data_IF_105987396445
#
_entry.id   IF_105987396445
#
_cell.length_a   1.000
_cell.length_b   1.000
_cell.length_c   1.000
_cell.angle_alpha   90.00
_cell.angle_beta   90.00
_cell.angle_gamma   90.00
#
_symmetry.space_group_name_H-M   'P 1'
#
loop_
_entity.id
_entity.type
_entity.pdbx_description
1 polymer ?
#
# COMPACT_ATOMS: atom_id res chain seq x y z
N UNK A 1 -35.44 -8.45 -15.15
CA UNK A 1 -34.37 -9.15 -14.72
C UNK A 1 -34.36 -7.77 -13.37
N UNK A 2 -35.03 -8.21 -12.13
CA UNK A 2 -34.68 -6.76 -10.84
C UNK A 2 -33.24 -7.35 -10.34
N UNK A 3 -32.36 -6.37 -10.61
CA UNK A 3 -31.12 -6.05 -9.29
C UNK A 3 -32.18 -5.90 -8.29
N UNK A 4 -32.81 -6.88 -7.42
CA UNK A 4 -33.14 -6.94 -5.91
C UNK A 4 -31.62 -6.68 -5.36
N UNK A 5 -31.61 -5.20 -5.50
CA UNK A 5 -30.71 -4.00 -4.56
C UNK A 5 -30.72 -4.65 -3.02
N UNK A 6 -29.56 -5.61 -2.58
CA UNK A 6 -30.18 -6.69 -1.58
C UNK A 6 -30.49 -6.17 -0.36
N UNK A 7 -31.64 -6.35 -0.84
CA UNK A 7 -32.19 -5.81 1.13
C UNK A 7 -31.94 -7.15 1.67
N UNK A 8 -30.59 -6.43 2.30
CA UNK A 8 -30.35 -7.03 3.73
C UNK A 8 -31.43 -7.08 4.37
N UNK A 9 -31.77 -8.68 4.49
CA UNK A 9 -32.41 -9.38 5.24
C UNK A 9 -31.89 -9.39 6.88
N UNK A 10 -32.52 -8.62 8.14
CA UNK A 10 -31.33 -8.67 9.51
C UNK A 10 -31.57 -10.25 9.70
N UNK A 11 -32.68 -11.31 9.53
CA UNK A 11 -32.25 -12.70 9.55
C UNK A 11 -31.57 -13.69 8.53
N UNK A 12 -29.99 -12.84 7.98
CA UNK A 12 -29.35 -13.42 6.82
C UNK A 12 -27.64 -12.83 7.31
N UNK A 13 -26.53 -13.42 7.58
CA UNK A 13 -25.59 -12.72 7.72
C UNK A 13 -24.89 -12.31 5.83
N UNK A 14 -25.55 -13.09 5.37
CA UNK A 14 -25.48 -12.54 3.68
C UNK A 14 -26.60 -13.09 2.89
N UNK A 15 -27.22 -11.54 1.85
CA UNK A 15 -28.07 -11.75 1.22
C UNK A 15 -27.93 -12.86 0.34
N UNK A 16 -27.87 -13.90 0.58
CA UNK A 16 -27.96 -15.03 -0.32
C UNK A 16 -29.02 -16.34 -0.04
N UNK A 17 -30.04 -16.78 -0.48
CA UNK A 17 -30.94 -17.37 -0.61
C UNK A 17 -30.55 -18.85 -0.91
N UNK A 18 -30.14 -19.64 0.13
CA UNK A 18 -30.29 -21.09 -0.12
C UNK A 18 -31.75 -21.46 0.40
N UNK A 19 -32.59 -21.81 -0.53
CA UNK A 19 -33.96 -22.35 0.21
C UNK A 19 -33.69 -23.57 1.16
N UNK A 20 -33.25 -24.80 0.80
CA UNK A 20 -33.27 -25.77 1.66
C UNK A 20 -32.50 -25.75 2.70
N UNK A 21 -31.85 -24.51 2.80
CA UNK A 21 -30.95 -24.46 4.42
C UNK A 21 -31.58 -22.85 5.03
N UNK A 22 -32.05 -22.22 4.18
CA UNK A 22 -33.00 -21.23 5.33
C UNK A 22 -33.85 -21.52 6.24
N UNK A 23 -34.81 -22.39 5.20
CA UNK A 23 -36.03 -22.90 6.27
C UNK A 23 -36.43 -23.95 6.41
N UNK A 24 -35.10 -25.01 6.92
CA UNK A 24 -35.14 -26.25 7.64
C UNK A 24 -34.44 -26.34 9.09
N UNK A 25 -34.68 -27.58 9.27
CA UNK A 25 -34.11 -27.77 10.61
C UNK A 25 -32.45 -26.99 10.89
N UNK A 26 -31.48 -27.21 9.90
CA UNK A 26 -30.16 -26.88 9.82
C UNK A 26 -29.96 -24.94 9.37
N UNK A 27 -31.40 -24.12 9.92
CA UNK A 27 -30.48 -22.99 9.73
C UNK A 27 -30.28 -22.47 10.69
N UNK A 28 -29.96 -22.38 11.97
CA UNK A 28 -28.83 -22.37 13.22
C UNK A 28 -27.86 -22.64 12.57
N UNK A 29 -27.08 -23.79 12.14
CA UNK A 29 -26.28 -24.39 12.47
C UNK A 29 -25.43 -23.60 11.29
N UNK A 30 -25.77 -23.66 9.97
CA UNK A 30 -25.87 -22.55 8.25
C UNK A 30 -25.35 -21.11 9.07
N UNK A 31 -26.46 -20.80 10.04
CA UNK A 31 -25.92 -19.59 10.11
C UNK A 31 -24.73 -19.15 10.72
N UNK A 32 -24.28 -20.47 11.92
CA UNK A 32 -23.19 -19.88 12.60
C UNK A 32 -21.99 -20.18 11.93
N UNK A 33 -22.33 -21.27 10.26
CA UNK A 33 -20.97 -21.59 9.99
C UNK A 33 -20.43 -20.41 8.95
N UNK A 34 -21.65 -19.72 8.83
CA UNK A 34 -21.72 -18.37 7.41
C UNK A 34 -21.12 -17.43 8.04
N UNK A 35 -21.77 -16.88 9.41
CA UNK A 35 -21.00 -15.62 10.40
C UNK A 35 -19.58 -16.15 10.43
N UNK A 36 -18.92 -17.69 10.88
CA UNK A 36 -17.27 -17.76 11.10
C UNK A 36 -16.93 -17.49 9.93
N UNK A 37 -17.07 -18.46 8.54
CA UNK A 37 -16.36 -17.94 7.42
C UNK A 37 -16.50 -16.66 7.04
N UNK A 38 -17.41 -15.54 7.28
CA UNK A 38 -17.23 -14.05 7.67
C UNK A 38 -15.86 -13.95 8.48
N UNK A 39 -16.09 -14.16 9.05
CA UNK A 39 -14.97 -13.29 10.55
C UNK A 39 -13.96 -13.86 10.19
N UNK A 40 -13.34 -15.56 9.24
CA UNK A 40 -12.45 -15.99 9.08
C UNK A 40 -11.90 -14.95 7.77
N UNK A 41 -12.93 -15.03 6.54
CA UNK A 41 -12.14 -13.74 5.91
C UNK A 41 -12.05 -12.68 6.23
N UNK A 42 -12.42 -11.93 6.79
CA UNK A 42 -11.89 -10.67 7.29
C UNK A 42 -10.92 -10.64 8.50
N UNK A 43 -10.64 -11.03 9.01
CA UNK A 43 -9.81 -11.37 9.91
C UNK A 43 -7.70 -11.79 8.78
N UNK A 44 -8.55 -12.88 7.57
CA UNK A 44 -6.95 -12.75 6.58
C UNK A 44 -7.31 -11.86 5.65
N UNK A 45 -8.01 -11.16 5.45
CA UNK A 45 -7.87 -9.74 4.75
C UNK A 45 -7.50 -8.58 5.08
N UNK A 46 -7.92 -7.99 6.28
CA UNK A 46 -6.70 -7.68 7.61
C UNK A 46 -5.31 -8.13 7.53
N UNK A 47 -5.20 -9.14 7.93
CA UNK A 47 -3.98 -9.71 7.82
C UNK A 47 -2.77 -9.95 7.28
N UNK A 48 -3.76 -9.90 5.71
CA UNK A 48 -3.13 -9.16 4.09
C UNK A 48 -2.48 -7.57 4.31
N UNK A 49 -3.63 -6.74 4.06
CA UNK A 49 -3.18 -5.34 4.57
C UNK A 49 -2.21 -5.16 5.01
N UNK A 50 -2.08 -5.58 7.09
CA UNK A 50 -0.84 -5.36 7.68
C UNK A 50 -0.06 -5.88 7.26
N UNK A 51 0.14 -7.20 6.54
CA UNK A 51 1.30 -8.01 5.71
C UNK A 51 2.19 -6.66 5.20
N UNK A 52 1.30 -6.04 4.22
CA UNK A 52 2.00 -5.28 3.15
C UNK A 52 2.09 -3.83 3.72
N UNK A 53 1.57 -3.20 4.69
CA UNK A 53 1.89 -2.16 5.37
C UNK A 53 3.32 -2.13 6.48
N UNK A 54 3.54 -3.71 6.75
CA UNK A 54 4.46 -3.66 7.63
C UNK A 54 6.15 -4.02 6.83
N UNK A 55 5.58 -4.92 5.48
CA UNK A 55 6.76 -4.96 5.04
C UNK A 55 7.10 -3.37 3.97
N UNK A 56 6.55 -2.99 3.69
CA UNK A 56 6.44 -1.49 3.04
C UNK A 56 7.29 -0.40 4.02
N UNK A 57 6.94 -0.41 5.09
CA UNK A 57 7.31 0.12 6.43
C UNK A 57 8.68 -0.16 6.82
N UNK A 58 8.56 -1.52 6.63
CA UNK A 58 10.34 -2.06 7.07
C UNK A 58 11.10 -1.55 6.14
N UNK A 59 10.66 -1.35 4.48
CA UNK A 59 11.41 -0.59 3.25
C UNK A 59 11.88 0.81 3.38
N UNK A 60 10.87 1.09 3.74
CA UNK A 60 10.73 2.82 4.21
C UNK A 60 11.74 3.17 5.57
N UNK A 61 11.92 2.66 6.90
CA UNK A 61 12.67 2.63 7.34
C UNK A 61 14.05 2.95 7.43
N UNK A 62 14.97 1.27 6.19
CA UNK A 62 15.62 0.83 5.95
C UNK A 62 16.28 1.95 5.40
N UNK A 63 15.13 2.78 3.95
CA UNK A 63 15.99 3.92 3.30
C UNK A 63 16.20 5.21 4.14
N UNK A 64 15.61 5.49 5.55
CA UNK A 64 15.70 6.47 6.32
C UNK A 64 16.77 6.29 6.95
N UNK A 65 17.52 4.96 7.45
CA UNK A 65 18.37 4.57 8.01
C UNK A 65 19.63 4.76 6.92
N UNK A 66 19.67 4.24 5.86
CA UNK A 66 20.54 4.45 4.75
C UNK A 66 20.62 6.12 4.90
N UNK A 67 19.63 6.77 4.46
CA UNK A 67 20.07 8.40 4.75
C UNK A 67 20.57 8.91 5.28
N UNK A 68 20.49 8.57 6.60
CA UNK A 68 21.27 9.30 8.06
C UNK A 68 22.47 8.66 7.89
N UNK A 69 22.62 7.54 7.36
CA UNK A 69 23.93 7.13 7.34
C UNK A 69 25.36 7.57 6.51
N UNK A 70 24.26 7.89 5.29
CA UNK A 70 25.23 8.47 4.36
C UNK A 70 25.34 9.72 4.85
N UNK A 71 24.08 11.17 5.11
CA UNK A 71 24.59 12.31 5.67
C UNK A 71 25.74 12.28 6.40
N UNK A 72 25.42 11.34 7.70
CA UNK A 72 26.54 11.59 9.05
C UNK A 72 27.85 10.67 8.72
N UNK A 73 28.07 10.26 7.38
CA UNK A 73 29.17 9.86 7.12
C UNK A 73 30.64 9.83 8.09
N UNK A 74 30.64 10.91 8.22
CA UNK A 74 31.91 11.78 8.88
C UNK A 74 32.08 10.93 10.19
N UNK A 75 30.19 11.89 10.64
CA UNK A 75 30.15 11.15 12.61
C UNK A 75 30.54 10.03 12.33
N UNK A 76 29.56 9.24 11.61
CA UNK A 76 29.78 7.80 11.99
C UNK A 76 31.20 7.24 12.26
N UNK A 77 31.58 7.29 11.18
CA UNK A 77 33.30 6.51 10.54
C UNK A 77 33.88 7.09 12.18
N UNK A 78 33.57 8.75 12.97
CA UNK A 78 34.39 8.62 13.94
C UNK A 78 34.06 8.38 15.45
N UNK A 79 33.10 7.97 15.49
CA UNK A 79 32.42 6.69 16.21
C UNK A 79 32.90 5.58 16.09
N UNK A 80 33.20 5.05 14.74
CA UNK A 80 33.85 3.55 15.46
C UNK A 80 34.65 2.99 16.15
N UNK A 81 34.80 1.90 16.61
CA UNK A 81 35.79 1.72 17.45
C UNK A 81 36.99 1.28 17.03
N UNK A 82 37.38 0.95 15.70
CA UNK A 82 38.31 0.85 14.81
C UNK A 82 39.35 2.07 14.50
N UNK A 83 38.48 3.03 14.70
CA UNK A 83 38.88 4.93 14.19
C UNK A 83 40.57 5.10 14.58
N UNK A 84 41.38 5.38 13.73
CA UNK A 84 42.74 5.85 13.83
C UNK A 84 42.93 6.74 12.38
N UNK A 85 43.54 8.02 12.65
CA UNK A 85 43.73 8.78 11.38
C UNK A 85 45.06 8.14 10.77
N UNK A 86 45.42 7.43 10.72
CA UNK A 86 45.81 6.55 9.37
C UNK A 86 45.21 5.72 8.64
N UNK A 87 43.81 5.10 9.66
CA UNK A 87 42.94 4.18 8.83
C UNK A 87 41.85 4.35 8.49
N UNK A 88 41.97 6.11 8.44
CA UNK A 88 40.12 6.85 8.34
C UNK A 88 40.00 6.17 6.73
N UNK A 89 41.04 6.19 5.68
CA UNK A 89 40.68 6.19 4.08
C UNK A 89 40.36 4.80 4.24
N UNK A 90 40.80 3.65 4.62
CA UNK A 90 40.24 2.18 4.23
C UNK A 90 39.12 2.06 5.11
N UNK A 91 38.53 2.83 6.39
CA UNK A 91 37.25 2.49 7.00
C UNK A 91 36.46 3.28 5.88
N UNK A 92 36.64 4.15 5.40
CA UNK A 92 35.68 5.32 4.73
C UNK A 92 35.31 4.53 3.54
N UNK A 93 36.28 3.28 3.04
CA UNK A 93 35.49 2.72 1.74
C UNK A 93 34.98 1.85 2.03
N UNK A 94 35.20 0.92 2.83
CA UNK A 94 34.04 -0.01 3.77
C UNK A 94 33.24 0.09 4.39
N UNK A 95 32.72 1.44 4.94
CA UNK A 95 31.31 1.91 5.25
C UNK A 95 30.82 2.65 4.05
N UNK A 96 31.18 3.18 3.13
CA UNK A 96 30.50 3.58 1.62
C UNK A 96 30.26 2.08 0.79
N UNK A 97 31.00 1.12 1.08
CA UNK A 97 30.84 -0.58 0.61
C UNK A 97 29.26 -1.13 1.44
N UNK A 98 29.38 -0.59 2.71
CA UNK A 98 28.47 -1.04 3.21
C UNK A 98 27.39 -0.54 2.79
N UNK A 99 27.03 0.75 3.02
CA UNK A 99 26.00 2.09 2.55
C UNK A 99 25.51 0.98 0.89
N UNK A 100 26.53 1.09 -0.11
CA UNK A 100 25.78 0.48 -1.67
C UNK A 100 25.57 -0.71 -1.73
N UNK A 101 25.92 -1.99 -0.67
CA UNK A 101 25.39 -3.25 -0.55
C UNK A 101 24.20 -3.05 0.38
N UNK A 102 23.60 -2.32 1.15
CA UNK A 102 22.36 -2.18 2.04
C UNK A 102 21.35 -1.27 1.28
N UNK A 103 22.17 -0.48 0.27
CA UNK A 103 21.12 -0.37 -0.91
C UNK A 103 20.57 -0.95 -1.93
N UNK A 104 21.25 -1.99 -2.34
CA UNK A 104 21.26 -3.01 -3.27
C UNK A 104 19.97 -3.85 -2.72
N UNK A 105 20.56 -4.47 -1.53
CA UNK A 105 19.32 -5.19 -0.38
C UNK A 105 17.80 -4.55 -0.60
N UNK A 106 18.02 -3.03 -0.20
CA UNK A 106 16.75 -2.45 -0.08
C UNK A 106 15.59 -2.27 -1.63
N UNK A 107 16.46 -2.21 -2.57
CA UNK A 107 15.98 -2.51 -3.95
C UNK A 107 15.60 -3.90 -4.21
N UNK A 108 16.24 -5.04 -4.36
CA UNK A 108 15.65 -6.29 -4.27
C UNK A 108 14.47 -6.51 -3.17
N UNK A 109 14.69 -6.02 -1.94
CA UNK A 109 13.38 -6.52 -0.85
C UNK A 109 11.82 -5.96 -1.62
N UNK A 110 11.88 -4.37 -2.04
CA UNK A 110 10.99 -3.52 -2.46
C UNK A 110 10.21 -4.43 -4.25
N UNK A 111 11.55 -4.96 -4.86
CA UNK A 111 11.48 -5.94 -5.83
C UNK A 111 10.54 -6.88 -5.81
N UNK A 112 10.98 -7.51 -4.89
CA UNK A 112 10.24 -8.97 -4.07
C UNK A 112 8.53 -8.66 -3.40
N UNK A 113 8.38 -7.57 -2.80
CA UNK A 113 7.31 -7.14 -2.21
C UNK A 113 6.19 -6.35 -3.27
N UNK A 114 6.95 -5.85 -4.35
CA UNK A 114 6.17 -5.77 -6.17
C UNK A 114 5.87 -7.24 -6.69
N UNK A 115 6.79 -7.77 -6.62
CA UNK A 115 6.30 -9.29 -7.54
C UNK A 115 5.10 -10.15 -6.90
N UNK A 116 5.11 -10.04 -5.34
CA UNK A 116 4.05 -10.61 -4.17
C UNK A 116 3.01 -10.16 -4.57
N UNK A 117 2.65 -8.38 -4.36
CA UNK A 117 1.66 -7.60 -3.81
C UNK A 117 1.35 -7.15 -5.33
N UNK A 118 1.93 -7.06 -6.20
CA UNK A 118 1.57 -6.54 -7.57
C UNK A 118 -0.33 -6.77 -8.10
N UNK A 119 -0.64 -8.44 -8.17
CA UNK A 119 -1.73 -8.72 -8.71
C UNK A 119 -2.76 -8.89 -7.60
N UNK A 120 -2.29 -8.63 -6.01
CA UNK A 120 -2.98 -8.59 -4.92
C UNK A 120 -3.47 -6.98 -5.00
N UNK A 121 -2.70 -6.14 -5.34
CA UNK A 121 -2.96 -5.22 -4.97
C UNK A 121 -4.26 -4.58 -6.15
N UNK A 122 -3.35 -5.39 -7.71
CA UNK A 122 -4.46 -4.68 -8.66
C UNK A 122 -5.86 -5.23 -8.08
N UNK A 123 -6.17 -6.29 -7.46
CA UNK A 123 -7.68 -7.08 -7.63
C UNK A 123 -8.30 -6.06 -6.48
N UNK A 124 -7.45 -5.89 -5.54
CA UNK A 124 -7.80 -5.17 -4.15
C UNK A 124 -8.60 -4.05 -4.40
N UNK A 125 -7.39 -2.69 -5.37
CA UNK A 125 -7.49 -1.61 -5.71
C UNK A 125 -9.15 -2.04 -6.89
N UNK A 126 -9.49 -2.56 -7.83
CA UNK A 126 -10.45 -2.92 -8.50
C UNK A 126 -11.69 -3.45 -7.73
N UNK A 127 -11.85 -4.06 -6.79
CA UNK A 127 -12.77 -4.42 -5.85
C UNK A 127 -12.68 -3.17 -4.90
N UNK A 128 -11.90 -2.48 -4.42
CA UNK A 128 -12.45 -1.50 -3.67
C UNK A 128 -12.83 -0.45 -4.48
N UNK A 129 -12.50 0.22 -5.49
CA UNK A 129 -13.22 0.93 -6.71
C UNK A 129 -14.92 0.83 -7.05
N UNK A 130 -14.75 -0.96 -7.35
CA UNK A 130 -16.45 -0.93 -7.31
C UNK A 130 -17.23 -0.97 -6.45
N UNK A 131 -16.61 -1.28 -4.78
CA UNK A 131 -17.79 -1.21 -3.98
C UNK A 131 -17.38 0.40 -3.52
N UNK A 132 -17.01 0.84 -3.88
CA UNK A 132 -17.06 2.78 -3.57
C UNK A 132 -18.42 3.27 -4.59
N UNK A 133 -18.23 2.90 -6.01
CA UNK A 133 -19.00 3.23 -6.77
C UNK A 133 -20.68 2.61 -6.37
N UNK A 134 -20.73 1.13 -6.12
CA UNK A 134 -21.63 0.87 -6.01
C UNK A 134 -22.01 1.48 -4.40
N UNK A 135 -21.54 1.57 -3.58
CA UNK A 135 -22.06 2.60 -2.20
C UNK A 135 -22.51 3.94 -2.06
N UNK A 136 -21.85 4.71 -3.04
CA UNK A 136 -22.26 6.05 -4.15
C UNK A 136 -23.48 5.89 -4.94
N UNK A 137 -24.01 5.12 -5.43
CA UNK A 137 -25.01 4.53 -5.86
C UNK A 137 -26.20 4.47 -5.03
N UNK A 138 -25.80 3.34 -4.31
CA UNK A 138 -26.99 3.70 -2.65
C UNK A 138 -27.32 4.56 -2.42
N UNK A 139 -26.22 5.16 -1.79
CA UNK A 139 -26.28 6.69 -1.07
C UNK A 139 -27.08 7.60 -1.87
N UNK A 140 -27.24 7.47 -2.79
CA UNK A 140 -28.33 8.46 -4.01
C UNK A 140 -29.56 7.97 -4.09
N UNK A 141 -30.06 6.58 -3.35
CA UNK A 141 -31.53 5.65 -3.35
C UNK A 141 -32.02 5.89 -2.17
N UNK A 142 -30.99 5.90 -1.23
CA UNK A 142 -31.65 5.48 0.36
C UNK A 142 -31.37 6.70 1.28
N UNK A 143 -32.10 7.20 2.50
CA UNK A 143 -32.01 8.59 3.17
C UNK A 143 -30.56 8.07 3.76
N UNK A 144 -29.97 9.17 3.96
CA UNK A 144 -28.37 9.59 4.29
C UNK A 144 -28.99 9.00 6.10
N UNK A 145 -29.68 9.86 6.83
CA UNK A 145 -29.79 9.45 8.37
C UNK A 145 -30.93 8.34 8.57
N UNK A 146 -30.65 6.98 7.75
CA UNK A 146 -31.35 6.08 8.19
C UNK A 146 -30.12 5.33 8.48
N UNK A 147 -30.33 3.64 9.23
CA UNK A 147 -29.30 2.88 10.05
C UNK A 147 -28.59 2.62 8.71
N UNK A 148 -29.18 2.31 7.67
CA UNK A 148 -28.65 1.65 6.67
C UNK A 148 -28.09 2.39 5.42
N UNK A 149 -27.95 3.80 5.54
CA UNK A 149 -27.53 5.55 4.71
C UNK A 149 -25.88 5.39 5.51
N UNK A 150 -26.18 4.99 7.13
CA UNK A 150 -25.14 5.43 7.78
C UNK A 150 -24.21 4.24 7.72
N UNK A 151 -24.49 3.04 7.57
CA UNK A 151 -23.31 1.75 7.67
C UNK A 151 -22.61 1.93 6.15
N UNK A 152 -23.66 2.60 5.34
CA UNK A 152 -22.99 2.70 4.14
C UNK A 152 -22.20 3.78 3.60
N UNK A 153 -21.85 4.96 4.56
CA UNK A 153 -21.13 5.76 4.90
C UNK A 153 -19.95 5.27 4.83
N UNK A 154 -20.14 4.77 6.46
CA UNK A 154 -19.07 4.16 7.18
C UNK A 154 -17.78 3.17 6.30
N UNK A 155 -18.88 2.25 5.60
CA UNK A 155 -17.87 1.10 4.88
C UNK A 155 -17.57 1.96 3.88
N UNK A 156 -18.20 2.81 2.83
CA UNK A 156 -17.46 3.49 1.96
C UNK A 156 -16.28 4.65 1.89
N UNK A 157 -16.08 4.93 3.16
CA UNK A 157 -15.47 5.74 3.93
C UNK A 157 -14.41 4.74 4.73
N UNK A 158 -14.20 4.10 5.16
CA UNK A 158 -12.99 2.58 5.38
C UNK A 158 -12.33 2.43 4.54
N UNK A 159 -13.17 2.10 3.20
CA UNK A 159 -12.62 1.67 1.86
C UNK A 159 -11.60 3.02 1.40
N UNK A 160 -11.86 3.94 1.22
CA UNK A 160 -11.18 5.29 0.81
C UNK A 160 -9.91 5.27 2.09
N UNK A 161 -9.95 5.37 2.99
CA UNK A 161 -9.13 5.14 3.94
C UNK A 161 -8.08 3.95 3.59
N UNK A 162 -7.87 2.83 3.58
CA UNK A 162 -7.22 1.84 3.13
C UNK A 162 -6.77 2.08 1.59
N UNK A 163 -7.69 2.68 1.10
CA UNK A 163 -7.17 2.73 -0.59
C UNK A 163 -5.70 3.84 -0.16
N UNK A 164 -6.16 4.98 0.64
CA UNK A 164 -5.43 6.00 1.38
C UNK A 164 -3.78 5.61 1.53
N UNK A 165 -4.14 4.38 3.22
CA UNK A 165 -2.97 4.52 3.72
C UNK A 165 -2.07 3.31 2.90
N UNK A 166 -2.27 2.64 1.75
CA UNK A 166 -1.95 1.99 0.57
C UNK A 166 -0.98 2.83 0.27
N UNK A 167 -1.88 3.86 -0.69
CA UNK A 167 -1.21 4.99 -1.72
C UNK A 167 0.01 5.53 -0.54
N UNK A 168 -0.35 6.15 0.66
CA UNK A 168 0.71 6.58 1.65
C UNK A 168 1.83 6.16 1.63
N UNK A 169 1.92 5.02 2.53
CA UNK A 169 3.64 4.09 2.44
C UNK A 169 4.06 3.71 0.62
N UNK A 170 3.44 3.78 -0.35
CA UNK A 170 4.13 3.63 -1.50
C UNK A 170 4.77 5.06 -1.67
N UNK A 171 4.09 6.32 -1.64
CA UNK A 171 4.64 7.26 -1.74
C UNK A 171 5.46 7.44 -1.09
N UNK A 172 5.60 7.68 0.69
CA UNK A 172 7.15 7.40 1.40
C UNK A 172 7.96 6.91 1.04
N UNK A 173 8.16 5.65 0.96
CA UNK A 173 9.05 4.86 -0.06
C UNK A 173 9.58 5.73 -1.73
N UNK A 174 8.87 6.19 -2.19
CA UNK A 174 9.21 7.29 -3.19
C UNK A 174 10.19 8.22 -2.97
N UNK A 175 9.55 9.12 -2.09
CA UNK A 175 10.10 10.50 -1.61
C UNK A 175 11.40 9.78 -0.71
N UNK A 176 11.69 9.08 0.33
CA UNK A 176 12.89 8.44 1.20
C UNK A 176 14.12 8.10 -0.52
N UNK A 177 13.59 7.36 -1.06
CA UNK A 177 14.50 7.04 -1.88
C UNK A 177 14.88 8.23 -2.68
N UNK A 178 14.31 9.23 -3.28
CA UNK A 178 14.73 10.95 -3.94
C UNK A 178 15.96 10.67 -3.08
N UNK A 179 15.40 10.98 -1.82
CA UNK A 179 16.30 11.51 -0.77
C UNK A 179 17.64 11.01 -0.43
N UNK A 180 18.28 9.98 -1.37
CA UNK A 180 19.33 9.24 -1.11
C UNK A 180 20.79 10.04 -2.05
N UNK A 181 19.89 10.44 -3.32
CA UNK A 181 20.88 11.41 -3.90
C UNK A 181 21.10 12.63 -2.95
N UNK A 182 19.91 13.34 -2.46
CA UNK A 182 20.48 14.31 -1.43
C UNK A 182 21.46 14.29 -0.22
N UNK A 183 21.09 12.92 0.08
CA UNK A 183 22.23 13.02 1.74
C UNK A 183 23.33 12.23 0.65
N UNK A 184 23.76 12.05 -0.34
CA UNK A 184 24.95 11.37 -0.80
C UNK A 184 25.46 12.76 -1.23
N UNK A 185 24.48 13.67 -1.69
CA UNK A 185 25.50 15.22 -2.16
C UNK A 185 25.91 15.81 -0.64
N UNK A 186 24.96 15.83 -0.05
CA UNK A 186 25.90 16.81 1.51
C UNK A 186 27.01 15.57 2.44
N UNK A 187 27.18 14.47 1.75
CA UNK A 187 27.88 14.22 2.60
C UNK A 187 29.65 14.52 2.18
N UNK A 188 29.56 15.27 1.48
CA UNK A 188 31.23 16.02 1.66
C UNK A 188 32.20 15.11 0.27
N UNK A 189 31.25 14.35 -0.46
CA UNK A 189 31.88 13.43 -1.21
C UNK A 189 33.10 13.95 -2.24
N UNK A 190 32.78 14.97 -2.82
CA UNK A 190 34.07 15.98 -3.29
C UNK A 190 35.12 15.71 -2.73
N UNK A 191 35.64 15.73 -1.61
CA UNK A 191 36.71 15.85 -0.55
C UNK A 191 37.20 14.22 -0.60
N UNK A 192 36.63 13.26 -0.88
CA UNK A 192 37.00 11.56 -0.38
C UNK A 192 37.69 11.34 -1.66
N UNK A 193 38.83 10.39 -1.56
CA UNK A 193 39.25 9.36 -2.69
C UNK A 193 38.61 9.56 -3.96
N UNK A 194 39.25 9.03 -5.06
CA UNK A 194 38.99 8.61 -6.26
C UNK A 194 38.04 7.68 -5.81
N UNK A 195 38.62 6.43 -5.35
CA UNK A 195 37.63 5.18 -5.28
C UNK A 195 36.13 5.48 -4.32
N UNK A 196 36.19 5.79 -3.65
CA UNK A 196 35.02 6.35 -2.32
C UNK A 196 34.23 7.59 -3.53
N UNK A 197 34.85 8.65 -4.46
CA UNK A 197 33.73 9.50 -5.16
C UNK A 197 33.38 8.12 -6.50
N UNK A 198 33.94 7.52 -7.40
CA UNK A 198 33.54 6.64 -7.96
C UNK A 198 31.97 5.40 -7.32
N UNK A 199 32.51 5.10 -6.19
CA UNK A 199 31.62 4.36 -5.72
C UNK A 199 29.98 5.09 -5.41
N UNK A 200 29.86 6.45 -4.88
CA UNK A 200 29.03 7.61 -4.35
C UNK A 200 28.28 7.83 -5.31
N UNK A 201 28.79 8.16 -7.18
CA UNK A 201 28.59 8.74 -8.19
C UNK A 201 27.35 7.53 -8.77
N UNK A 202 28.28 6.51 -8.85
CA UNK A 202 27.50 5.01 -9.43
C UNK A 202 26.14 5.59 -8.04
N UNK A 203 26.24 4.78 -6.98
CA UNK A 203 24.76 5.16 -6.28
C UNK A 203 23.56 6.28 -6.23
N UNK A 204 24.53 7.48 -6.68
CA UNK A 204 23.88 8.85 -7.26
C UNK A 204 22.92 8.16 -8.64
N UNK A 205 23.56 7.74 -9.45
CA UNK A 205 23.17 7.20 -10.62
C UNK A 205 22.30 6.49 -10.62
N UNK A 206 22.35 5.26 -9.69
CA UNK A 206 21.29 4.40 -9.84
C UNK A 206 20.26 4.97 -8.92
N UNK A 207 19.94 5.52 -8.08
CA UNK A 207 18.98 6.22 -7.04
C UNK A 207 18.55 7.61 -8.00
N UNK A 208 18.76 8.04 -9.10
CA UNK A 208 17.91 8.48 -9.98
C UNK A 208 16.48 7.87 -10.75
N UNK A 209 16.70 6.45 -10.89
CA UNK A 209 15.48 5.89 -10.68
C UNK A 209 14.98 5.65 -9.01
N UNK A 210 13.84 6.47 -9.18
CA UNK A 210 13.49 6.15 -7.79
C UNK A 210 12.63 4.84 -7.36
N UNK A 211 12.79 4.15 -5.72
CA UNK A 211 12.25 2.88 -6.06
C UNK A 211 10.52 3.41 -5.97
N UNK A 212 9.94 2.43 -6.57
CA UNK A 212 8.80 2.88 -6.85
C UNK A 212 7.89 1.44 -7.01
N UNK A 213 6.63 1.26 -5.59
CA UNK A 213 5.45 0.05 -6.48
C UNK A 213 5.08 1.02 -7.15
N UNK A 214 4.93 0.07 -8.74
CA UNK A 214 4.24 0.68 -9.39
C UNK A 214 2.64 0.68 -9.39
N UNK A 215 2.48 -0.29 -8.99
CA UNK A 215 0.86 -0.13 -8.67
C UNK A 215 0.11 0.63 -7.72
N UNK A 216 0.63 1.37 -7.00
CA UNK A 216 0.45 2.35 -6.06
C UNK A 216 0.09 3.61 -6.51
N UNK A 217 0.33 4.50 -7.53
CA UNK A 217 0.23 5.68 -8.13
C UNK A 217 -1.66 5.96 -7.84
N UNK A 218 -1.98 6.89 -7.42
CA UNK A 218 -3.44 7.27 -6.29
C UNK A 218 -3.79 8.00 -7.42
N UNK A 219 -3.09 8.47 -8.68
CA UNK A 219 -3.67 9.31 -9.71
C UNK A 219 -4.18 8.56 -10.26
N UNK A 220 -3.53 7.46 -11.18
CA UNK A 220 -4.28 6.79 -11.49
C UNK A 220 -5.73 5.61 -10.90
N UNK A 221 -5.60 5.84 -9.60
CA UNK A 221 -6.84 4.87 -8.72
C UNK A 221 -7.49 5.96 -9.01
N UNK A 222 -7.63 7.35 -8.54
CA UNK A 222 -8.65 7.87 -8.73
C UNK A 222 -8.92 7.97 -9.83
N UNK A 223 -8.15 8.07 -11.05
CA UNK A 223 -8.77 8.44 -12.73
C UNK A 223 -10.24 7.31 -12.59
N UNK A 224 -9.56 6.08 -12.60
CA UNK A 224 -10.34 4.50 -12.80
C UNK A 224 -11.52 4.61 -11.32
N UNK A 225 -11.38 4.79 -10.81
CA UNK A 225 -12.71 5.83 -9.82
C UNK A 225 -13.83 6.53 -10.67
N UNK A 226 -13.06 7.93 -10.89
CA UNK A 226 -14.24 8.73 -11.66
C UNK A 226 -14.36 8.04 -12.55
N UNK A 227 -13.62 7.53 -13.86
CA UNK A 227 -14.19 6.88 -14.89
C UNK A 227 -15.29 5.79 -14.68
N UNK A 228 -15.10 5.05 -14.23
CA UNK A 228 -16.47 4.11 -13.67
C UNK A 228 -17.38 4.71 -13.05
N UNK A 229 -17.16 5.23 -12.38
CA UNK A 229 -18.68 6.25 -11.62
C UNK A 229 -19.35 6.99 -12.69
N UNK A 230 -18.68 7.51 -13.79
CA UNK A 230 -19.13 8.69 -14.76
C UNK A 230 -20.02 7.46 -15.61
N UNK A 231 -19.18 6.64 -16.08
CA UNK A 231 -19.87 5.28 -16.92
C UNK A 231 -21.11 5.01 -16.10
N UNK A 232 -20.99 4.35 -14.84
CA UNK A 232 -22.67 4.07 -14.24
C UNK A 232 -23.95 4.78 -13.95
N UNK A 233 -23.14 6.12 -13.48
CA UNK A 233 -24.00 7.35 -13.82
C UNK A 233 -24.29 7.36 -15.13
N UNK A 234 -23.79 7.14 -16.27
CA UNK A 234 -24.45 7.50 -17.48
C UNK A 234 -25.55 6.94 -17.66
N UNK A 235 -24.73 5.16 -17.62
CA UNK A 235 -25.61 3.77 -17.91
C UNK A 235 -27.13 4.11 -16.77
N UNK A 236 -27.23 4.50 -16.17
CA UNK A 236 -28.37 4.88 -14.49
C UNK A 236 -29.32 5.66 -15.38
N UNK A 237 -28.66 6.77 -16.13
CA UNK A 237 -29.31 8.44 -16.60
C UNK A 237 -29.85 7.55 -17.83
N UNK A 238 -29.62 6.67 -18.58
CA UNK A 238 -30.17 6.31 -20.03
C UNK A 238 -31.08 5.08 -19.94
N UNK A 239 -30.83 4.25 -19.24
CA UNK A 239 -31.88 3.37 -18.39
C UNK A 239 -32.18 3.31 -16.96
N UNK A 240 -33.35 4.30 -17.23
CA UNK A 240 -33.88 4.30 -15.37
C UNK A 240 -34.71 3.05 -15.48
N UNK A 241 -33.87 2.29 -14.66
CA UNK A 241 -34.43 1.01 -13.56
C UNK A 241 -36.16 1.32 -13.28
N UNK A 242 -37.12 1.02 -14.27
CA UNK A 242 -38.73 1.32 -13.88
C UNK A 242 -39.24 -0.06 -13.24
#
# INVERSE_FOLDING_TARGET
MKISVLVVDPSKPLPMDFPHFNDGPFHIPFYIYEMVSLLVAAFCHIAMDMLFVGLTTVALVQLIILNNKLMDKNKNIKYSKFYCDGNRHKLTVEYIKECCEHYIEIEGFLENIENIFSVILFIQLGISVFAICNGGLLLISVKIFSLQGLSVIFYTMALFIELGIYCWFGNNVYFESLKVIHSCSLSHWYEESNGVKKMLLILMERTKQPLQIKALNFTTILKWSYSYFALLNHFTNKFPFK
#
